data_IF_618178955292
#
_entry.id   IF_618178955292
#
_cell.length_a   1.000
_cell.length_b   1.000
_cell.length_c   1.000
_cell.angle_alpha   90.00
_cell.angle_beta   90.00
_cell.angle_gamma   90.00
#
_symmetry.space_group_name_H-M   'P 1'
#
loop_
_entity.id
_entity.type
_entity.pdbx_description
1 polymer ?
#
# COMPACT_ATOMS: atom_id res chain seq x y z
N UNK A 1 -9.74 61.36 0.69
CA UNK A 1 -9.58 59.93 1.22
C UNK A 1 -9.80 58.81 0.81
N UNK A 2 -9.07 57.91 1.33
CA UNK A 2 -8.40 56.89 0.54
C UNK A 2 -8.88 55.48 0.91
N UNK A 3 -9.35 54.96 -0.66
CA UNK A 3 -9.47 53.54 -0.66
C UNK A 3 -8.48 52.55 -0.76
N UNK A 4 -7.80 52.38 0.53
CA UNK A 4 -6.90 51.09 0.91
C UNK A 4 -7.10 50.78 2.11
N UNK A 5 -8.13 49.09 1.61
CA UNK A 5 -8.48 47.83 2.53
C UNK A 5 -8.85 46.52 2.04
N UNK A 6 -8.71 46.29 0.44
CA UNK A 6 -9.39 44.72 0.11
C UNK A 6 -8.56 44.03 -0.55
N UNK A 7 -7.40 44.64 -0.85
CA UNK A 7 -6.60 43.62 -1.34
C UNK A 7 -5.58 43.13 -0.42
N UNK A 8 -5.65 43.10 0.77
CA UNK A 8 -4.53 42.33 1.43
C UNK A 8 -5.22 41.12 1.96
N UNK A 9 -6.01 40.61 1.63
CA UNK A 9 -6.44 39.47 2.13
C UNK A 9 -6.99 38.14 1.44
N UNK A 10 -6.30 38.27 0.17
CA UNK A 10 -6.06 36.78 -0.33
C UNK A 10 -4.53 36.46 -0.64
N UNK A 11 -3.87 36.84 -0.01
CA UNK A 11 -2.46 36.30 0.11
C UNK A 11 -1.90 35.24 1.14
N UNK A 12 -2.84 34.68 2.10
CA UNK A 12 -2.67 33.98 2.78
C UNK A 12 -3.49 32.67 2.72
N UNK A 13 -4.35 32.12 2.31
CA UNK A 13 -4.94 30.82 2.17
C UNK A 13 -3.92 30.15 1.84
N UNK A 14 -3.31 29.24 2.74
CA UNK A 14 -1.88 28.23 2.87
C UNK A 14 -3.02 27.11 1.64
N UNK A 15 -2.50 27.06 0.34
CA UNK A 15 -2.42 26.18 -0.87
C UNK A 15 -1.68 24.96 -0.38
N UNK A 16 -2.11 23.55 -0.93
CA UNK A 16 -1.88 22.66 -1.13
C UNK A 16 -0.08 22.37 -1.81
N UNK A 17 -0.42 23.45 -2.78
CA UNK A 17 1.18 23.59 -3.45
C UNK A 17 2.35 24.01 -3.00
N UNK A 18 1.97 24.74 -1.36
CA UNK A 18 2.84 25.25 -0.20
C UNK A 18 3.80 24.30 0.37
N UNK A 19 4.76 23.71 -0.63
CA UNK A 19 6.09 22.90 -0.23
C UNK A 19 6.55 22.73 0.73
N UNK A 20 6.10 23.45 1.84
CA UNK A 20 6.80 24.04 2.98
C UNK A 20 5.66 23.60 3.99
N UNK A 21 4.65 23.42 3.92
CA UNK A 21 3.52 22.63 4.66
C UNK A 21 3.85 21.24 5.02
N UNK A 22 3.73 20.32 6.40
CA UNK A 22 3.32 19.44 6.44
C UNK A 22 2.82 18.54 5.13
N UNK A 23 3.26 17.27 5.07
CA UNK A 23 2.36 16.14 3.29
C UNK A 23 1.05 15.94 3.69
N UNK A 24 0.44 15.96 5.02
CA UNK A 24 -0.74 15.71 6.05
C UNK A 24 -1.49 17.02 5.49
N UNK A 25 -0.58 17.84 5.94
CA UNK A 25 -1.94 19.15 5.88
C UNK A 25 -1.99 19.51 4.24
N UNK A 26 -0.83 19.52 3.18
CA UNK A 26 -1.61 19.83 2.15
C UNK A 26 -2.65 18.86 1.65
N UNK A 27 -2.36 17.29 1.91
CA UNK A 27 -3.11 16.37 1.53
C UNK A 27 -4.82 16.85 2.19
N UNK A 28 -5.00 17.55 2.96
CA UNK A 28 -6.41 17.99 3.74
C UNK A 28 -7.01 19.19 3.09
N UNK A 29 -5.88 20.14 2.79
CA UNK A 29 -6.28 21.06 1.78
C UNK A 29 -6.54 20.63 0.27
N UNK A 30 -5.94 19.75 -0.17
CA UNK A 30 -6.45 19.03 -1.72
C UNK A 30 -7.90 18.39 -1.82
N UNK A 31 -7.67 17.39 -0.50
CA UNK A 31 -8.93 16.58 -0.66
C UNK A 31 -9.97 17.55 -0.75
N UNK A 32 -10.09 18.86 -0.24
CA UNK A 32 -11.29 19.61 -0.32
C UNK A 32 -11.52 19.84 -1.95
N UNK A 33 -10.69 19.89 -2.27
CA UNK A 33 -10.90 20.52 -4.02
C UNK A 33 -11.40 19.58 -4.64
N UNK A 34 -11.40 18.34 -4.34
CA UNK A 34 -11.98 17.23 -5.00
C UNK A 34 -13.06 16.59 -4.98
N UNK A 35 -13.55 16.52 -6.40
CA UNK A 35 -15.45 15.87 -6.39
C UNK A 35 -14.86 14.66 -5.95
N UNK A 36 -16.58 13.78 -5.97
CA UNK A 36 -16.26 12.48 -5.57
C UNK A 36 -15.65 11.71 -6.45
N UNK A 37 -15.60 11.83 -7.92
CA UNK A 37 -15.58 10.97 -9.13
C UNK A 37 -13.95 11.13 -8.97
N UNK A 38 -13.04 12.33 -8.77
CA UNK A 38 -11.85 12.14 -8.67
C UNK A 38 -10.89 11.63 -7.72
N UNK A 39 -12.16 11.98 -6.55
CA UNK A 39 -11.64 11.13 -4.73
C UNK A 39 -11.14 9.58 -5.49
N UNK A 40 -12.58 8.94 -6.20
CA UNK A 40 -12.38 7.60 -6.70
C UNK A 40 -11.32 7.02 -6.87
N UNK A 41 -10.99 7.98 -8.37
CA UNK A 41 -10.07 7.64 -9.57
C UNK A 41 -8.61 7.62 -8.72
N UNK A 42 -8.53 8.39 -7.90
CA UNK A 42 -6.97 8.45 -7.34
C UNK A 42 -7.21 7.02 -6.01
N UNK A 43 -8.57 5.81 -6.06
CA UNK A 43 -7.94 4.94 -4.83
C UNK A 43 -7.61 3.74 -5.74
N UNK A 44 -7.49 3.60 -7.03
CA UNK A 44 -7.11 2.62 -8.07
C UNK A 44 -5.43 2.72 -8.04
N UNK A 45 -4.52 1.56 -8.43
CA UNK A 45 -3.25 1.22 -8.33
C UNK A 45 -2.57 1.61 -9.77
N UNK A 46 -3.49 2.62 -10.95
CA UNK A 46 -3.56 3.21 -11.73
C UNK A 46 -4.47 4.69 -11.50
N UNK A 47 -3.59 5.26 -10.80
CA UNK A 47 -4.30 6.55 -10.41
C UNK A 47 -4.44 7.74 -11.62
N UNK A 48 -5.63 8.15 -11.79
CA UNK A 48 -5.72 8.90 -13.10
C UNK A 48 -5.49 10.18 -12.41
N UNK A 49 -4.96 11.52 -13.62
CA UNK A 49 -4.76 12.77 -13.93
C UNK A 49 -5.52 13.28 -13.25
N UNK A 50 -5.61 14.63 -12.48
CA UNK A 50 -6.52 15.59 -12.20
C UNK A 50 -6.19 16.87 -12.70
N UNK A 51 -5.98 17.24 -13.87
CA UNK A 51 -5.13 18.07 -14.97
C UNK A 51 -5.86 19.30 -14.33
N UNK A 52 -7.06 19.48 -14.16
CA UNK A 52 -7.40 21.08 -13.24
C UNK A 52 -6.58 21.45 -12.16
N UNK A 53 -6.14 20.45 -10.83
CA UNK A 53 -5.32 21.05 -10.35
C UNK A 53 -4.03 20.40 -10.31
N UNK A 54 -3.66 20.16 -11.42
CA UNK A 54 -2.01 19.56 -11.61
C UNK A 54 -1.68 18.39 -11.32
N UNK A 55 -2.42 17.16 -10.70
CA UNK A 55 -2.49 16.17 -10.54
C UNK A 55 -1.99 15.30 -11.56
N UNK A 56 -0.71 14.81 -11.76
CA UNK A 56 -0.12 13.78 -12.46
C UNK A 56 -0.85 12.72 -12.33
N UNK A 57 -0.91 11.79 -13.29
CA UNK A 57 -0.94 10.21 -13.14
C UNK A 57 -0.09 9.65 -12.31
N UNK A 58 -0.51 8.48 -11.67
CA UNK A 58 0.75 7.64 -10.59
C UNK A 58 0.26 6.42 -10.71
N UNK A 59 1.13 5.80 -10.79
CA UNK A 59 1.23 3.94 -10.68
C UNK A 59 1.45 3.15 -9.05
N UNK A 60 1.00 2.97 -8.25
CA UNK A 60 1.11 2.60 -7.46
C UNK A 60 1.78 0.86 -7.00
N UNK A 61 1.93 0.11 -8.35
CA UNK A 61 2.25 -1.05 -8.90
C UNK A 61 4.06 -1.01 -9.18
N UNK A 62 4.76 -1.04 -8.06
CA UNK A 62 6.19 -1.22 -8.27
C UNK A 62 6.48 -2.62 -7.51
N UNK A 63 7.95 -3.27 -8.10
CA UNK A 63 7.81 -4.57 -7.90
C UNK A 63 9.66 -4.46 -7.50
N UNK A 64 10.14 -4.86 -5.53
CA UNK A 64 11.35 -4.87 -5.90
C UNK A 64 12.06 -6.06 -5.00
N UNK A 65 11.26 -7.23 -5.31
CA UNK A 65 11.31 -8.75 -4.33
C UNK A 65 13.03 -8.71 -4.14
N UNK A 66 13.90 -8.78 -5.38
CA UNK A 66 14.90 -9.22 -5.16
C UNK A 66 16.11 -7.40 -6.75
N UNK A 67 15.94 -6.86 -6.49
CA UNK A 67 16.00 -5.88 -7.29
C UNK A 67 14.49 -5.16 -7.88
N UNK A 68 14.85 -3.91 -8.28
CA UNK A 68 14.05 -3.49 -9.28
C UNK A 68 13.17 -4.00 -10.14
N UNK A 69 12.20 -4.48 -10.73
CA UNK A 69 11.33 -5.13 -11.77
C UNK A 69 10.84 -4.50 -12.17
N UNK A 70 10.38 -5.23 -13.54
CA UNK A 70 9.75 -5.13 -15.20
C UNK A 70 9.93 -3.36 -15.48
N UNK A 71 11.12 -2.46 -15.11
CA UNK A 71 10.57 -1.35 -16.05
C UNK A 71 12.38 -0.90 -16.48
N UNK A 72 12.77 -2.23 -17.68
CA UNK A 72 14.21 -2.28 -18.13
C UNK A 72 14.94 -2.72 -17.23
N UNK A 73 16.40 -2.69 -17.58
CA UNK A 73 17.46 -3.10 -16.57
C UNK A 73 18.12 -2.79 -15.00
N UNK A 74 18.13 -3.03 -14.42
CA UNK A 74 18.20 -3.37 -12.78
C UNK A 74 19.24 -4.28 -12.28
N UNK A 75 19.99 -3.94 -11.35
CA UNK A 75 20.85 -5.01 -10.65
C UNK A 75 19.64 -5.97 -9.90
N UNK A 76 20.32 -6.95 -10.90
CA UNK A 76 19.07 -8.47 -10.20
C UNK A 76 20.45 -8.86 -8.60
N UNK A 77 19.43 -9.15 -7.37
CA UNK A 77 19.87 -9.83 -6.21
C UNK A 77 19.30 -11.32 -6.37
N UNK A 78 19.49 -12.18 -5.18
CA UNK A 78 19.45 -13.42 -4.86
C UNK A 78 17.82 -13.41 -4.20
N UNK A 79 16.96 -14.54 -4.91
CA UNK A 79 15.99 -14.84 -4.74
C UNK A 79 15.49 -14.47 -3.05
N UNK A 80 14.42 -13.91 -2.28
CA UNK A 80 14.35 -13.33 -0.82
C UNK A 80 14.75 -14.51 0.26
N UNK A 81 14.28 -15.59 -0.18
CA UNK A 81 14.42 -16.96 0.04
C UNK A 81 16.24 -17.80 0.51
N UNK A 82 16.72 -17.07 -0.75
CA UNK A 82 18.34 -17.06 -0.92
C UNK A 82 19.13 -16.37 -0.24
N UNK A 83 18.66 -15.05 -0.02
CA UNK A 83 19.18 -13.72 0.89
C UNK A 83 18.58 -14.26 2.41
N UNK A 84 17.88 -14.63 2.61
CA UNK A 84 17.34 -15.13 4.23
C UNK A 84 18.37 -16.20 4.70
N UNK A 85 18.72 -17.52 4.13
CA UNK A 85 20.11 -18.00 4.05
C UNK A 85 21.03 -17.77 4.55
N UNK A 86 21.05 -16.55 3.94
CA UNK A 86 22.58 -16.01 4.47
C UNK A 86 23.01 -15.53 6.18
N UNK A 87 21.71 -15.78 6.78
CA UNK A 87 21.08 -15.29 8.31
C UNK A 87 22.27 -13.83 8.62
N UNK A 88 22.21 -13.15 7.51
CA UNK A 88 22.52 -11.64 7.66
C UNK A 88 21.68 -10.23 7.48
N UNK A 89 20.97 -9.62 8.23
CA UNK A 89 20.12 -8.65 8.20
C UNK A 89 21.18 -7.72 7.66
N UNK A 90 22.08 -7.13 8.21
CA UNK A 90 23.08 -6.11 7.56
C UNK A 90 22.93 -6.33 6.11
N UNK A 91 23.35 -7.42 5.66
CA UNK A 91 23.64 -7.43 3.70
C UNK A 91 22.39 -7.10 3.35
N UNK A 92 21.04 -8.03 4.16
CA UNK A 92 19.74 -7.47 3.69
C UNK A 92 19.10 -6.04 3.37
N UNK A 93 19.69 -5.24 4.40
CA UNK A 93 20.45 -4.06 4.40
C UNK A 93 20.95 -2.99 3.38
N UNK A 94 21.55 -3.31 3.31
CA UNK A 94 22.72 -2.78 2.27
C UNK A 94 22.23 -3.23 0.66
N UNK A 95 21.23 -4.62 0.20
CA UNK A 95 20.93 -5.04 -0.92
C UNK A 95 19.74 -3.75 -1.00
N UNK A 96 18.79 -3.96 -0.08
CA UNK A 96 17.91 -3.08 -0.16
C UNK A 96 18.34 -1.75 -0.12
N UNK A 97 19.00 -0.89 0.47
CA UNK A 97 19.38 0.56 0.45
C UNK A 97 19.98 0.15 -1.25
N UNK A 98 20.79 -0.18 -2.14
CA UNK A 98 21.13 -0.28 -3.47
C UNK A 98 19.76 -0.17 -4.09
N UNK A 99 18.83 -1.03 -4.01
CA UNK A 99 17.82 -1.16 -4.36
C UNK A 99 17.01 0.41 -4.67
N UNK A 100 16.93 0.74 -3.30
CA UNK A 100 16.32 1.64 -3.69
C UNK A 100 17.15 2.81 -4.27
N UNK A 101 18.40 2.93 -4.47
CA UNK A 101 18.98 4.23 -4.79
C UNK A 101 19.03 3.93 -6.14
N UNK A 102 18.45 2.44 -6.77
CA UNK A 102 18.46 2.24 -8.14
C UNK A 102 16.64 2.54 -8.29
N UNK A 103 16.11 2.53 -7.66
CA UNK A 103 14.59 2.86 -7.95
C UNK A 103 14.45 4.23 -8.17
N UNK A 104 14.97 4.71 -7.26
CA UNK A 104 14.40 6.84 -7.12
C UNK A 104 15.17 7.03 -8.24
N UNK A 105 16.61 6.83 -8.91
CA UNK A 105 17.47 7.10 -10.24
C UNK A 105 16.79 6.75 -11.61
N UNK A 106 15.92 5.23 -11.66
CA UNK A 106 14.59 4.94 -12.52
C UNK A 106 13.52 5.88 -12.37
N UNK A 107 13.07 6.27 -11.05
CA UNK A 107 11.59 7.16 -11.53
C UNK A 107 12.36 8.39 -11.78
N UNK A 108 13.36 8.88 -11.17
CA UNK A 108 13.66 10.40 -11.80
C UNK A 108 13.83 10.36 -13.55
N UNK A 109 14.35 9.64 -14.05
CA UNK A 109 14.36 9.28 -15.77
C UNK A 109 13.53 9.01 -16.08
N UNK A 110 11.94 8.20 -15.58
CA UNK A 110 11.31 8.50 -16.34
C UNK A 110 10.41 9.60 -16.05
N UNK A 111 9.88 10.35 -14.78
CA UNK A 111 9.19 11.19 -14.63
C UNK A 111 10.23 12.47 -16.00
N UNK A 112 11.02 12.78 -15.88
CA UNK A 112 11.56 13.35 -16.99
C UNK A 112 12.03 12.98 -18.38
N UNK A 113 10.85 12.25 -19.02
CA UNK A 113 10.39 11.72 -19.81
C UNK A 113 9.02 11.58 -19.70
N UNK A 114 8.25 12.58 -18.71
CA UNK A 114 6.99 12.41 -18.76
C UNK A 114 5.97 10.90 -18.17
N UNK A 115 6.73 10.03 -18.59
CA UNK A 115 6.21 8.80 -18.23
C UNK A 115 6.09 8.50 -16.59
N UNK A 116 4.75 7.71 -16.09
CA UNK A 116 4.43 7.33 -14.81
C UNK A 116 3.88 5.77 -15.37
N UNK A 117 4.26 5.53 -15.49
CA UNK A 117 3.60 3.79 -16.12
C UNK A 117 3.86 3.07 -15.04
N UNK A 118 3.26 1.86 -14.73
CA UNK A 118 3.67 0.78 -13.83
C UNK A 118 5.10 0.51 -13.91
N UNK A 119 5.70 0.33 -12.71
CA UNK A 119 7.16 -0.68 -12.20
C UNK A 119 7.77 0.75 -12.35
N UNK A 120 7.39 2.15 -12.48
CA UNK A 120 8.33 3.41 -12.79
C UNK A 120 8.09 4.40 -11.24
N UNK A 121 7.58 4.37 -10.60
CA UNK A 121 6.89 4.92 -9.23
C UNK A 121 7.70 4.46 -7.71
N UNK A 122 7.66 4.94 -6.87
CA UNK A 122 8.31 4.96 -5.70
C UNK A 122 7.56 3.96 -4.51
N UNK A 123 6.45 3.62 -4.87
CA UNK A 123 6.22 2.49 -3.92
C UNK A 123 6.21 1.02 -3.88
N UNK A 124 6.73 0.47 -3.49
CA UNK A 124 7.08 -0.86 -3.44
C UNK A 124 6.67 -2.11 -3.36
N UNK A 125 5.98 -2.93 -3.83
CA UNK A 125 5.01 -3.80 -3.07
C UNK A 125 5.93 -4.80 -2.48
N UNK A 126 6.66 -4.91 -1.23
CA UNK A 126 7.78 -5.34 -1.19
C UNK A 126 8.09 -5.28 0.20
N UNK A 127 8.12 -6.15 1.13
CA UNK A 127 8.52 -7.46 1.38
C UNK A 127 7.19 -8.39 0.97
N UNK A 128 7.94 -9.67 0.63
CA UNK A 128 6.77 -10.97 0.97
C UNK A 128 7.09 -11.25 2.53
N UNK A 129 6.60 -11.12 3.37
CA UNK A 129 6.46 -11.68 4.91
C UNK A 129 5.95 -12.93 5.15
N UNK A 130 4.95 -13.64 4.50
CA UNK A 130 4.40 -14.55 4.84
C UNK A 130 5.10 -15.36 4.85
N UNK A 131 4.57 -16.62 5.89
CA UNK A 131 5.33 -17.84 6.52
C UNK A 131 5.39 -19.14 5.28
N UNK A 132 6.42 -19.32 4.84
CA UNK A 132 6.95 -20.47 3.99
C UNK A 132 6.66 -21.98 4.64
N UNK A 133 5.35 -22.85 4.99
CA UNK A 133 5.00 -23.67 5.87
C UNK A 133 4.71 -24.79 4.95
N UNK A 134 4.48 -24.46 3.64
CA UNK A 134 4.33 -25.79 2.77
C UNK A 134 5.39 -25.37 1.62
N UNK A 135 5.73 -26.58 1.03
CA UNK A 135 6.78 -26.60 0.28
C UNK A 135 6.13 -26.57 -1.51
N UNK A 136 4.69 -26.66 -1.50
CA UNK A 136 3.98 -26.80 -2.95
C UNK A 136 3.63 -25.64 -2.88
N UNK A 137 3.71 -24.72 -2.26
CA UNK A 137 3.12 -23.31 -2.17
C UNK A 137 4.20 -22.54 -3.28
N UNK A 138 3.95 -22.04 -4.43
CA UNK A 138 4.69 -21.37 -5.63
C UNK A 138 5.23 -20.20 -5.37
N UNK A 139 4.86 -19.67 -4.53
CA UNK A 139 5.75 -18.11 -3.98
C UNK A 139 6.41 -18.43 -2.84
N UNK A 140 7.28 -19.58 -2.83
CA UNK A 140 7.94 -19.95 -1.52
C UNK A 140 9.16 -19.26 -1.75
N UNK A 141 9.68 -18.89 -2.30
CA UNK A 141 11.00 -18.42 -2.76
C UNK A 141 10.87 -17.10 -2.49
N UNK A 142 9.56 -16.13 -3.03
CA UNK A 142 9.39 -14.97 -2.38
C UNK A 142 10.07 -14.30 -1.48
N UNK A 143 9.90 -15.53 -0.25
CA UNK A 143 10.05 -15.63 1.43
C UNK A 143 10.71 -15.53 1.69
N UNK A 144 11.20 -15.33 3.29
CA UNK A 144 12.28 -15.83 4.33
C UNK A 144 12.31 -16.77 4.83
N UNK A 145 11.55 -17.83 4.28
CA UNK A 145 11.51 -18.96 5.16
C UNK A 145 10.28 -19.60 5.80
N UNK A 146 10.72 -20.06 6.97
CA UNK A 146 9.34 -21.05 7.83
C UNK A 146 9.24 -20.15 8.90
N UNK A 147 10.29 -19.55 9.89
CA UNK A 147 10.93 -19.11 10.90
C UNK A 147 10.27 -17.41 11.11
N UNK A 148 9.33 -17.70 11.93
CA UNK A 148 8.67 -16.19 11.78
C UNK A 148 9.66 -15.07 12.35
N UNK A 149 10.92 -15.61 13.54
CA UNK A 149 11.82 -14.28 13.79
C UNK A 149 12.62 -14.04 13.03
N UNK A 150 13.26 -14.93 11.99
CA UNK A 150 13.89 -14.71 10.76
C UNK A 150 13.68 -13.50 9.88
N UNK A 151 12.27 -14.35 9.49
CA UNK A 151 11.37 -13.25 8.63
C UNK A 151 11.25 -11.77 9.23
N UNK A 152 10.93 -11.61 10.56
CA UNK A 152 10.87 -10.48 11.02
C UNK A 152 12.07 -9.92 11.08
N UNK A 153 13.02 -9.91 11.06
CA UNK A 153 14.53 -9.28 11.25
C UNK A 153 14.69 -9.12 9.75
N UNK A 154 14.93 -10.28 9.18
CA UNK A 154 15.03 -9.78 7.47
C UNK A 154 14.04 -8.96 6.87
N UNK A 155 12.78 -8.88 7.11
CA UNK A 155 11.59 -7.49 6.45
C UNK A 155 11.66 -6.74 6.88
N UNK A 156 12.41 -6.38 8.76
CA UNK A 156 12.59 -5.01 8.82
C UNK A 156 13.50 -4.34 8.32
N UNK A 157 14.70 -5.17 7.91
CA UNK A 157 15.95 -4.56 7.40
C UNK A 157 15.86 -4.29 5.50
N UNK A 158 14.46 -5.22 4.92
CA UNK A 158 14.38 -4.72 3.81
C UNK A 158 13.33 -3.51 3.90
N UNK A 159 12.34 -3.57 4.81
CA UNK A 159 11.92 -1.97 5.04
C UNK A 159 12.67 -1.09 5.11
N UNK A 160 13.62 -0.70 6.52
CA UNK A 160 14.56 0.13 6.59
C UNK A 160 15.71 0.56 5.39
N UNK A 161 15.84 -0.62 4.78
CA UNK A 161 16.76 0.00 3.05
C UNK A 161 15.75 0.41 2.20
N UNK A 162 14.80 -0.20 1.96
CA UNK A 162 13.92 0.65 0.94
C UNK A 162 13.59 2.06 1.25
N UNK A 163 12.98 2.12 2.31
CA UNK A 163 12.36 3.51 2.63
C UNK A 163 14.09 4.36 3.20
N UNK A 164 15.33 4.08 3.37
CA UNK A 164 15.98 4.87 4.05
C UNK A 164 15.71 5.34 5.27
N UNK A 165 16.58 6.22 5.82
CA UNK A 165 16.67 7.47 6.69
C UNK A 165 15.67 8.47 6.35
N UNK A 166 15.53 9.34 7.74
CA UNK A 166 14.26 10.62 6.96
C UNK A 166 14.98 11.22 7.10
N UNK A 167 16.27 11.73 6.70
CA UNK A 167 17.13 12.86 6.78
C UNK A 167 16.67 14.05 5.66
N UNK A 168 16.10 13.66 4.56
CA UNK A 168 16.27 14.37 3.58
C UNK A 168 14.05 14.89 3.94
N UNK A 169 13.98 16.11 2.97
CA UNK A 169 12.79 16.69 2.76
C UNK A 169 11.47 15.57 2.28
N UNK A 170 12.23 14.64 1.63
CA UNK A 170 10.99 13.26 1.19
C UNK A 170 11.85 11.94 1.61
N UNK A 171 10.51 11.16 1.63
CA UNK A 171 10.89 9.71 2.27
C UNK A 171 11.49 9.13 0.56
N UNK A 172 12.36 7.94 0.94
CA UNK A 172 13.51 8.13 -0.21
C UNK A 172 12.48 6.55 -1.13
N UNK A 173 11.60 5.90 -0.35
CA UNK A 173 10.75 4.79 -1.10
C UNK A 173 9.42 4.27 -0.20
N UNK A 174 8.52 4.36 -0.33
CA UNK A 174 7.36 3.60 0.57
C UNK A 174 7.88 1.66 0.20
N UNK A 175 7.63 1.13 1.34
CA UNK A 175 8.08 -0.56 0.91
C UNK A 175 6.37 -0.95 1.44
N UNK A 176 5.98 -2.08 1.62
CA UNK A 176 4.33 -3.01 1.84
C UNK A 176 5.03 -4.06 2.04
N UNK A 177 4.29 -4.46 3.24
CA UNK A 177 4.30 -5.58 4.21
C UNK A 177 2.89 -6.01 3.49
N UNK A 178 3.39 -7.65 2.31
CA UNK A 178 2.53 -8.35 2.22
C UNK A 178 2.56 -10.04 2.32
N UNK A 179 1.82 -10.54 2.17
CA UNK A 179 0.28 -10.48 2.48
C UNK A 179 -0.85 -11.03 3.15
N UNK A 180 -1.43 -9.70 3.86
CA UNK A 180 -1.89 -10.13 5.13
C UNK A 180 -3.36 -10.33 5.34
N UNK A 181 -3.45 -11.44 5.39
CA UNK A 181 -3.06 -12.50 6.49
C UNK A 181 -2.98 -13.90 6.28
N UNK A 182 -2.39 -15.09 6.75
CA UNK A 182 -2.41 -16.01 7.33
C UNK A 182 -2.68 -16.68 5.81
N UNK A 183 -1.76 -16.14 4.59
CA UNK A 183 -1.45 -16.14 3.03
C UNK A 183 -0.39 -17.00 2.89
N UNK A 184 -0.34 -18.65 2.24
CA UNK A 184 1.04 -19.04 2.58
C UNK A 184 0.24 -20.80 1.60
N UNK A 185 -0.24 -20.46 0.50
CA UNK A 185 -1.03 -21.55 -0.38
C UNK A 185 -2.01 -22.17 -0.22
N UNK A 186 -2.79 -22.93 -1.08
CA UNK A 186 -2.20 -23.39 -2.02
C UNK A 186 -2.61 -22.22 -3.12
N UNK A 187 -1.63 -22.47 -4.19
CA UNK A 187 -1.50 -20.68 -4.74
C UNK A 187 -2.95 -21.13 -6.16
N UNK A 188 -3.12 -22.71 -6.42
CA UNK A 188 -4.51 -22.73 -7.01
C UNK A 188 -5.96 -22.42 -6.70
N UNK A 189 -6.35 -21.96 -5.58
CA UNK A 189 -7.69 -21.67 -4.52
C UNK A 189 -7.51 -20.36 -3.51
N UNK A 190 -6.19 -19.75 -4.30
CA UNK A 190 -5.68 -18.65 -3.35
C UNK A 190 -7.54 -17.51 -3.36
N UNK A 191 -8.05 -17.67 -4.71
CA UNK A 191 -9.48 -16.50 -4.48
C UNK A 191 -10.59 -17.19 -3.67
N UNK A 192 -10.60 -18.21 -3.39
CA UNK A 192 -12.02 -18.60 -2.90
C UNK A 192 -11.36 -19.77 -0.97
N UNK A 193 -9.97 -19.70 -0.91
CA UNK A 193 -9.36 -20.22 0.31
C UNK A 193 -10.29 -19.53 1.65
N UNK A 194 -10.79 -19.94 2.27
CA UNK A 194 -10.91 -19.64 3.88
C UNK A 194 -9.71 -20.05 4.78
N UNK A 195 -8.84 -19.68 5.50
CA UNK A 195 -8.16 -19.79 6.91
C UNK A 195 -9.03 -19.27 8.10
N UNK A 196 -9.60 -20.43 8.56
CA UNK A 196 -10.24 -20.78 9.27
C UNK A 196 -9.83 -22.01 10.12
N UNK A 197 -10.44 -21.48 12.25
CA UNK A 197 -10.04 -22.29 13.03
C UNK A 197 -8.40 -22.32 13.33
N UNK A 198 -8.33 -20.85 13.14
CA UNK A 198 -6.98 -20.37 13.28
C UNK A 198 -6.78 -20.07 14.81
N UNK A 199 -5.43 -21.31 15.78
CA UNK A 199 -5.61 -21.06 17.12
C UNK A 199 -5.12 -20.15 17.55
N UNK A 200 -5.47 -19.44 18.33
CA UNK A 200 -5.17 -17.07 18.69
C UNK A 200 -3.44 -17.71 18.98
N UNK A 201 -2.61 -19.11 19.18
CA UNK A 201 -1.40 -18.99 19.71
C UNK A 201 -0.94 -19.50 18.16
N UNK A 202 -1.37 -19.86 17.17
CA UNK A 202 -0.90 -19.52 15.72
C UNK A 202 -0.99 -18.59 14.91
N UNK A 203 -1.43 -17.77 15.23
CA UNK A 203 -2.08 -16.64 14.86
C UNK A 203 -0.73 -15.66 14.98
N UNK A 204 -0.58 -15.27 16.76
CA UNK A 204 0.24 -14.20 17.42
C UNK A 204 1.43 -14.86 17.41
N UNK A 205 1.70 -16.51 17.34
CA UNK A 205 3.01 -16.79 17.24
C UNK A 205 3.62 -16.66 15.83
N UNK A 206 3.03 -17.11 15.25
CA UNK A 206 3.74 -17.52 13.88
C UNK A 206 3.40 -16.74 12.47
N UNK A 207 1.97 -16.38 12.38
CA UNK A 207 1.83 -15.53 11.60
C UNK A 207 1.81 -13.80 11.23
N UNK A 208 1.48 -13.62 12.69
CA UNK A 208 1.06 -11.98 12.58
C UNK A 208 3.11 -11.42 13.02
N UNK A 209 3.77 -12.56 13.58
CA UNK A 209 4.83 -11.49 14.39
C UNK A 209 5.87 -10.99 13.23
N UNK A 210 5.94 -11.20 11.84
CA UNK A 210 6.68 -10.75 10.67
C UNK A 210 6.31 -9.97 10.35
N UNK A 211 4.34 -9.28 10.02
CA UNK A 211 4.13 -8.00 9.96
C UNK A 211 4.07 -7.03 11.25
N UNK A 212 3.69 -7.76 12.19
CA UNK A 212 4.12 -6.42 13.79
C UNK A 212 5.95 -5.80 13.89
N UNK A 213 6.28 -7.09 13.58
CA UNK A 213 8.00 -6.42 13.09
C UNK A 213 8.08 -5.19 12.51
N UNK A 214 7.12 -5.38 11.22
CA UNK A 214 7.68 -4.70 10.11
C UNK A 214 6.82 -2.85 10.45
N UNK A 215 6.00 -2.85 10.95
CA UNK A 215 5.06 -2.12 11.74
C UNK A 215 5.90 -1.65 12.67
N UNK A 216 6.01 -2.20 13.74
CA UNK A 216 6.40 -1.15 15.26
C UNK A 216 7.91 -1.34 14.96
N UNK A 217 8.91 -1.88 14.11
CA UNK A 217 10.31 -1.54 14.13
C UNK A 217 10.45 -1.28 12.83
N UNK A 218 10.02 -1.97 11.78
CA UNK A 218 10.37 -1.32 10.27
C UNK A 218 9.69 0.11 10.24
N UNK A 219 8.73 0.36 10.76
CA UNK A 219 8.03 1.69 10.72
C UNK A 219 7.76 1.30 8.51
N UNK A 220 6.85 0.38 8.44
CA UNK A 220 6.62 0.53 6.88
C UNK A 220 5.53 1.04 6.44
N UNK A 221 5.15 1.63 5.80
CA UNK A 221 4.56 2.92 4.73
C UNK A 221 3.03 2.24 4.54
N UNK A 222 3.01 1.05 3.77
CA UNK A 222 2.03 -0.05 3.10
C UNK A 222 1.67 -1.20 3.61
N UNK A 223 0.72 -1.93 3.73
CA UNK A 223 0.65 -2.97 4.11
C UNK A 223 -0.85 -3.49 2.66
N UNK A 224 -0.33 -4.82 2.07
CA UNK A 224 -1.32 -5.52 1.61
C UNK A 224 -1.76 -6.83 1.83
N UNK A 225 -3.20 -6.87 1.68
CA UNK A 225 -4.23 -7.61 2.21
C UNK A 225 -4.20 -7.99 1.23
N UNK A 226 -4.55 -10.14 2.12
CA UNK A 226 -4.56 -10.85 1.10
C UNK A 226 -5.66 -11.38 -0.13
N UNK A 227 -5.16 -12.27 -0.61
CA UNK A 227 -6.39 -12.77 -1.53
C UNK A 227 -7.68 -13.86 -0.50
N UNK A 228 -7.16 -14.31 0.40
CA UNK A 228 -7.86 -15.06 0.79
C UNK A 228 -8.83 -14.55 1.98
N UNK A 229 -9.87 -15.73 2.57
CA UNK A 229 -10.66 -14.65 3.78
C UNK A 229 -10.06 -15.37 5.36
N UNK A 230 -10.16 -14.94 6.09
CA UNK A 230 -9.56 -14.84 7.20
C UNK A 230 -10.67 -15.16 8.54
N UNK A 231 -11.21 -16.30 8.95
CA UNK A 231 -12.27 -16.64 9.60
C UNK A 231 -13.42 -16.20 9.33
N UNK A 232 -13.79 -16.27 7.73
CA UNK A 232 -15.09 -15.81 6.98
C UNK A 232 -15.50 -14.66 6.29
N UNK A 233 -14.42 -14.11 6.50
CA UNK A 233 -14.23 -12.59 5.80
C UNK A 233 -13.06 -12.36 5.10
N UNK A 234 -13.03 -11.86 4.04
CA UNK A 234 -12.29 -11.75 2.78
C UNK A 234 -10.76 -10.46 3.79
N UNK A 235 -9.73 -10.99 3.71
CA UNK A 235 -8.62 -10.21 4.67
C UNK A 235 -9.06 -8.27 4.14
N UNK A 236 -9.22 -8.19 2.68
CA UNK A 236 -9.29 -7.06 2.61
C UNK A 236 -11.00 -6.11 3.09
N UNK A 237 -11.64 -6.99 3.66
CA UNK A 237 -12.76 -6.20 4.00
C UNK A 237 -12.55 -7.13 5.96
N UNK A 238 -11.91 -7.60 6.22
CA UNK A 238 -11.80 -7.56 7.89
C UNK A 238 -11.35 -6.79 8.63
N UNK A 239 -12.10 -6.68 9.50
CA UNK A 239 -12.29 -5.60 10.89
C UNK A 239 -11.16 -5.64 11.45
N UNK A 240 -11.58 -7.22 12.03
CA UNK A 240 -10.15 -7.88 13.03
C UNK A 240 -8.99 -7.54 12.69
N UNK A 241 -8.89 -8.12 11.49
CA UNK A 241 -7.14 -7.77 10.54
C UNK A 241 -6.82 -5.98 10.46
N UNK A 242 -7.72 -5.50 9.35
CA UNK A 242 -7.48 -4.29 9.68
C UNK A 242 -7.58 -2.94 10.33
N UNK A 243 -8.75 -3.53 11.16
CA UNK A 243 -8.90 -1.99 12.15
C UNK A 243 -8.66 -2.57 13.50
N UNK A 244 -8.85 -3.65 14.08
CA UNK A 244 -8.80 -4.07 15.11
C UNK A 244 -7.21 -4.37 15.49
N UNK A 245 -6.16 -5.62 14.82
CA UNK A 245 -5.21 -5.74 15.22
C UNK A 245 -4.01 -4.77 14.19
N UNK A 246 -4.49 -4.28 13.14
CA UNK A 246 -3.35 -3.77 12.25
C UNK A 246 -3.28 -2.26 12.67
N UNK A 247 -4.59 -1.65 12.92
CA UNK A 247 -4.97 0.25 13.04
C UNK A 247 -4.85 0.15 14.39
N UNK A 248 -5.58 -0.13 15.38
CA UNK A 248 -5.41 -0.36 16.81
C UNK A 248 -4.68 -0.75 17.96
N UNK A 249 -4.27 -2.29 17.81
CA UNK A 249 -3.58 -2.46 18.57
C UNK A 249 -1.56 -2.47 18.40
N UNK A 250 -1.36 -2.29 16.41
CA UNK A 250 -0.37 -2.08 16.25
C UNK A 250 0.15 -0.46 16.15
N UNK A 251 -1.07 0.64 16.19
CA UNK A 251 -0.50 1.54 15.35
C UNK A 251 -0.63 1.67 14.02
N UNK A 252 -1.03 1.39 13.59
CA UNK A 252 -0.54 1.73 11.57
C UNK A 252 -1.45 2.98 11.44
N UNK A 253 -0.65 3.62 10.76
CA UNK A 253 -0.98 5.22 10.25
C UNK A 253 -1.31 4.79 8.71
N UNK A 254 -0.66 4.26 8.20
CA UNK A 254 -0.17 4.06 7.00
C UNK A 254 -1.51 3.52 6.26
N UNK A 255 -0.75 3.04 4.56
CA UNK A 255 -1.89 2.75 3.48
C UNK A 255 -1.95 1.31 3.60
N UNK A 256 -3.59 0.85 3.46
CA UNK A 256 -3.84 -0.48 3.45
C UNK A 256 -4.10 -0.42 1.61
N UNK A 257 -3.45 -1.84 1.33
CA UNK A 257 -3.74 -1.51 -0.50
C UNK A 257 -3.89 -3.48 -0.50
N UNK A 258 -5.31 -3.59 -1.31
CA UNK A 258 -5.40 -4.89 -1.76
C UNK A 258 -4.40 -5.43 -2.51
N UNK A 259 -4.81 -6.51 -2.46
CA UNK A 259 -3.84 -7.69 -3.66
C UNK A 259 -4.68 -7.46 -4.63
N UNK A 260 -4.07 -8.02 -6.17
CA UNK A 260 -4.50 -7.76 -7.60
C UNK A 260 -5.93 -8.24 -7.55
N UNK A 261 -7.24 -7.78 -7.80
CA UNK A 261 -8.33 -8.22 -8.10
C UNK A 261 -8.87 -8.86 -6.50
N UNK A 262 -8.46 -8.78 -5.67
CA UNK A 262 -8.67 -9.19 -4.67
C UNK A 262 -10.36 -8.47 -4.05
N UNK A 263 -10.65 -7.18 -4.00
CA UNK A 263 -12.16 -7.03 -3.81
C UNK A 263 -13.06 -7.50 -4.61
N UNK A 264 -12.59 -7.92 -6.06
CA UNK A 264 -13.22 -8.57 -7.36
C UNK A 264 -13.44 -9.86 -6.80
N UNK A 265 -13.12 -10.63 -5.52
CA UNK A 265 -13.27 -11.72 -4.93
C UNK A 265 -13.77 -12.00 -4.30
N UNK A 266 -14.52 -10.47 -3.40
CA UNK A 266 -15.64 -10.95 -2.62
C UNK A 266 -17.24 -10.65 -3.21
N UNK A 267 -17.81 -10.72 -5.08
CA UNK A 267 -18.72 -10.48 -5.53
C UNK A 267 -18.78 -11.11 -6.64
N UNK A 268 -17.42 -12.04 -7.23
CA UNK A 268 -17.40 -12.77 -8.70
C UNK A 268 -17.79 -14.27 -7.90
N UNK A 269 -18.25 -15.02 -8.89
CA UNK A 269 -18.54 -16.01 -9.60
C UNK A 269 -17.97 -17.44 -8.55
N UNK A 270 -16.24 -17.26 -9.06
CA UNK A 270 -14.93 -18.03 -8.98
C UNK A 270 -14.35 -17.26 -7.68
N UNK A 271 -14.95 -16.39 -6.80
CA UNK A 271 -14.56 -15.64 -5.50
C UNK A 271 -15.11 -16.04 -4.27
N UNK A 272 -15.35 -15.55 -3.21
CA UNK A 272 -15.64 -15.58 -1.99
C UNK A 272 -17.11 -15.56 -1.77
N UNK A 273 -17.98 -14.88 -2.53
CA UNK A 273 -19.35 -14.78 -2.37
C UNK A 273 -20.13 -14.51 -0.99
N UNK A 274 -19.05 -13.43 -0.92
CA UNK A 274 -19.74 -12.61 0.45
C UNK A 274 -20.28 -11.17 0.57
N UNK A 275 -20.36 -11.17 -0.76
CA UNK A 275 -20.98 -9.84 -1.12
C UNK A 275 -21.87 -9.79 -2.29
N UNK A 276 -23.13 -9.09 -2.82
CA UNK A 276 -23.90 -9.37 -3.78
C UNK A 276 -23.49 -8.39 -5.29
N UNK A 277 -22.38 -7.44 -5.21
CA UNK A 277 -22.27 -6.83 -6.34
C UNK A 277 -20.97 -5.96 -5.54
N UNK A 278 -20.28 -5.40 -7.23
CA UNK A 278 -18.86 -4.37 -6.66
C UNK A 278 -19.44 -3.23 -5.62
N UNK A 279 -20.31 -2.24 -5.65
CA UNK A 279 -20.85 -1.92 -4.77
C UNK A 279 -21.00 -1.97 -3.07
N UNK A 280 -21.57 -2.79 -2.96
CA UNK A 280 -21.33 -3.77 -1.63
C UNK A 280 -19.98 -3.91 -1.30
N UNK A 281 -19.20 -5.21 -1.92
CA UNK A 281 -17.73 -5.22 -1.96
C UNK A 281 -16.72 -3.91 -1.77
N UNK A 282 -16.77 -2.79 -2.65
CA UNK A 282 -15.70 -2.05 -2.45
C UNK A 282 -16.09 -0.68 -1.40
N UNK A 283 -17.59 -0.86 -0.69
CA UNK A 283 -17.81 -0.33 0.29
C UNK A 283 -17.58 -0.96 1.41
N UNK A 284 -17.53 -2.35 1.76
CA UNK A 284 -17.35 -2.97 2.66
C UNK A 284 -15.81 -2.66 3.08
N UNK A 285 -15.12 -3.04 2.00
CA UNK A 285 -13.39 -2.78 1.98
C UNK A 285 -13.23 -1.74 2.32
N UNK A 286 -13.47 -0.54 1.88
CA UNK A 286 -13.07 0.80 2.54
C UNK A 286 -13.49 0.62 3.58
N UNK A 287 -14.65 0.82 4.12
CA UNK A 287 -15.28 0.45 5.45
C UNK A 287 -14.43 0.07 6.97
N UNK A 288 -13.87 -1.01 5.66
CA UNK A 288 -12.83 -2.18 6.85
C UNK A 288 -11.58 -1.58 7.02
N UNK A 289 -11.31 -0.42 6.60
CA UNK A 289 -9.86 0.30 5.96
C UNK A 289 -8.89 -0.04 4.66
N UNK A 290 -9.73 -0.58 4.19
CA UNK A 290 -8.56 -0.88 2.54
C UNK A 290 -8.57 0.51 1.79
N UNK A 291 -7.52 1.48 1.76
CA UNK A 291 -7.71 2.45 0.88
C UNK A 291 -7.07 2.57 -0.16
N UNK A 292 -6.49 1.49 -1.07
CA UNK A 292 -6.01 1.26 -2.27
C UNK A 292 -6.33 0.26 -2.86
N UNK A 293 -6.80 0.02 -4.34
CA UNK A 293 -7.32 -1.40 -4.47
C UNK A 293 -6.39 -1.69 -6.03
N UNK A 294 -5.57 -2.29 -5.96
CA UNK A 294 -4.96 -2.78 -7.57
C UNK A 294 -6.33 -3.70 -8.01
N UNK A 295 -6.99 -3.11 -8.74
CA UNK A 295 -7.82 -3.65 -9.57
C UNK A 295 -9.00 -2.59 -10.13
N UNK A 296 -10.49 -2.49 -9.75
CA UNK A 296 -11.50 -1.51 -11.05
C UNK A 296 -12.37 -1.82 -10.29
N UNK A 297 -13.15 -2.69 -8.99
CA UNK A 297 -13.93 -2.60 -8.70
C UNK A 297 -14.40 -0.97 -7.91
N UNK A 298 -13.28 -0.11 -7.41
CA UNK A 298 -13.59 0.73 -6.50
C UNK A 298 -14.26 1.88 -7.50
N UNK A 299 -14.65 1.51 -8.73
CA UNK A 299 -14.93 2.63 -9.68
C UNK A 299 -16.50 2.48 -9.17
N UNK A 300 -16.47 0.98 -8.57
CA UNK A 300 -18.72 1.50 -7.96
C UNK A 300 -18.69 2.05 -6.87
N UNK A 301 -18.16 2.49 -6.44
CA UNK A 301 -17.60 3.62 -4.74
C UNK A 301 -18.58 4.58 -5.13
N UNK A 302 -18.46 5.30 -6.21
CA UNK A 302 -19.19 6.60 -6.89
C UNK A 302 -20.98 6.23 -6.37
N UNK A 303 -20.78 5.08 -7.09
CA UNK A 303 -22.98 4.57 -7.09
C UNK A 303 -22.81 4.04 -5.45
N UNK A 304 -21.87 3.47 -5.05
CA UNK A 304 -22.27 3.10 -3.57
C UNK A 304 -22.57 4.08 -2.59
N UNK A 305 -21.95 5.61 -2.37
CA UNK A 305 -21.76 6.43 -1.98
C UNK A 305 -23.21 7.16 -2.40
N UNK A 306 -23.82 7.14 -3.55
CA UNK A 306 -25.11 7.65 -4.20
C UNK A 306 -26.69 6.77 -3.42
N UNK A 307 -26.01 5.65 -3.68
CA UNK A 307 -27.02 4.42 -2.71
C UNK A 307 -27.03 4.34 -1.14
N UNK A 308 -26.40 5.55 -0.60
CA UNK A 308 -26.01 5.09 0.77
C UNK A 308 -25.58 4.27 1.20
N UNK A 309 -25.25 3.08 0.46
CA UNK A 309 -23.94 1.69 1.03
C UNK A 309 -22.78 2.55 1.75
N UNK A 310 -22.26 3.94 2.12
CA UNK A 310 -21.01 4.36 2.58
C UNK A 310 -21.14 5.76 2.56
N UNK A 311 -21.03 6.43 3.40
CA UNK A 311 -20.54 7.87 3.19
C UNK A 311 -19.41 8.40 3.06
N UNK A 312 -19.20 9.41 1.74
CA UNK A 312 -18.08 10.05 1.32
C UNK A 312 -17.14 10.56 2.14
N UNK A 313 -17.19 10.88 3.61
CA UNK A 313 -16.40 10.75 4.61
C UNK A 313 -15.37 9.63 4.52
N UNK A 314 -16.08 8.52 4.80
CA UNK A 314 -14.91 7.67 4.76
C UNK A 314 -14.17 7.45 3.32
N UNK A 315 -14.40 7.70 2.09
CA UNK A 315 -13.64 7.75 0.99
C UNK A 315 -12.72 9.02 1.30
N UNK A 316 -12.81 10.24 1.82
CA UNK A 316 -12.00 11.04 2.16
C UNK A 316 -11.06 10.23 2.83
N UNK A 317 -11.23 9.69 3.92
CA UNK A 317 -10.17 9.42 4.99
C UNK A 317 -9.10 8.49 4.12
N UNK A 318 -9.64 7.26 3.19
CA UNK A 318 -8.91 6.97 2.22
C UNK A 318 -7.99 7.70 1.46
N UNK A 319 -8.58 8.31 0.51
CA UNK A 319 -7.83 9.43 -0.12
C UNK A 319 -6.41 10.47 0.32
N UNK A 320 -7.09 10.82 2.02
CA UNK A 320 -6.26 11.69 2.58
C UNK A 320 -4.75 10.67 2.79
N UNK A 321 -4.85 9.28 3.22
CA UNK A 321 -4.00 8.76 3.57
C UNK A 321 -3.02 8.56 2.00
N UNK A 322 -3.54 8.40 1.13
CA UNK A 322 -3.17 8.43 -0.54
C UNK A 322 -2.02 9.65 -0.53
N UNK A 323 -2.83 10.88 -0.86
CA UNK A 323 -2.06 11.73 -0.91
C UNK A 323 -1.25 11.88 -0.17
N UNK A 324 -0.90 12.11 1.42
CA UNK A 324 -0.15 12.39 1.82
C UNK A 324 0.92 11.51 1.56
N UNK A 325 0.65 9.98 1.18
CA UNK A 325 1.98 9.28 0.91
C UNK A 325 2.64 9.76 -0.70
N UNK A 326 1.77 10.39 -1.16
CA UNK A 326 2.25 11.00 -2.61
C UNK A 326 3.29 12.47 -2.28
N UNK A 327 2.36 13.16 -1.53
CA UNK A 327 3.50 14.42 -0.87
C UNK A 327 4.79 14.04 -0.04
N UNK A 328 4.67 13.32 0.47
CA UNK A 328 5.73 12.77 1.53
C UNK A 328 6.64 12.14 0.60
N UNK A 329 6.31 11.41 -0.73
CA UNK A 329 7.13 10.78 -1.34
C UNK A 329 8.24 11.89 -2.62
N UNK A 330 7.27 12.80 -2.39
CA UNK A 330 7.89 14.24 -3.59
C UNK A 330 7.13 14.27 -4.66
N UNK A 331 6.61 13.31 -4.74
CA UNK A 331 5.76 13.34 -6.04
C UNK A 331 5.11 13.87 -6.59
N UNK A 332 4.27 14.83 -5.87
CA UNK A 332 3.40 15.54 -6.38
C UNK A 332 4.44 17.64 -6.55
N UNK A 333 5.34 17.60 -6.14
CA UNK A 333 6.34 18.52 -6.06
C UNK A 333 7.27 18.63 -7.58
N UNK A 334 7.50 20.32 -8.00
CA UNK A 334 8.10 20.27 -9.34
C UNK A 334 9.37 19.46 -8.82
#
# INVERSE_FOLDING_TARGET
YGLVGSEMCIRDRATYKNASLPAEERAGLLLKELTLEEKVSLMMDSSKPVERLGIKPYNWWNEALHGVARAGLATVFPQPIGMAASFSPETVYEVFTAVSDEARAKNAYYTSQESHERYQGLTMWTPTVNIYRDPRWGRGIETYGEDPYLTSRMGVMVVKGLQGTNDGKYDKLHACAKHFAVHSGPEWNRHEFNAENIKPRDLYETYLPPFEALVKEGKVKEVMCAYNRFEGDPCCGSDRLLMQILRDEWGFDGIVLSDCGAIADFYRDYGHKTHPDAESASAAAVLSGTDLECGSSYEALVEAVKQGKIDEKAVDVAVKRLLTARFALGEMDE
#
